data_IF_819608693170
#
_entry.id   IF_819608693170
#
_cell.length_a   1.000
_cell.length_b   1.000
_cell.length_c   1.000
_cell.angle_alpha   90.00
_cell.angle_beta   90.00
_cell.angle_gamma   90.00
#
_symmetry.space_group_name_H-M   'P 1'
#
loop_
_entity.id
_entity.type
_entity.pdbx_description
1 polymer ?
#
# COMPACT_ATOMS: atom_id res chain seq x y z
N UNK A 1 72.02 -22.40 100.00
CA UNK A 1 71.92 -21.45 99.35
C UNK A 1 72.09 -22.17 97.63
N UNK A 2 71.50 -21.78 97.20
CA UNK A 2 71.49 -21.52 95.43
C UNK A 2 69.82 -21.84 95.27
N UNK A 3 68.99 -20.64 94.68
CA UNK A 3 67.96 -20.48 93.97
C UNK A 3 67.68 -21.35 92.89
N UNK A 4 66.92 -22.19 92.63
CA UNK A 4 66.48 -22.85 91.50
C UNK A 4 65.15 -21.48 90.97
N UNK A 5 65.70 -20.84 90.25
CA UNK A 5 64.77 -19.66 89.71
C UNK A 5 63.80 -20.33 88.51
N UNK A 6 62.80 -20.98 88.99
CA UNK A 6 61.55 -21.34 88.21
C UNK A 6 61.80 -20.41 86.82
N UNK A 7 62.24 -20.98 85.84
CA UNK A 7 61.71 -20.25 84.44
C UNK A 7 60.69 -20.72 83.88
N UNK A 8 59.91 -20.04 84.49
CA UNK A 8 58.29 -20.10 84.02
C UNK A 8 58.46 -19.85 82.20
N UNK A 9 58.84 -21.05 81.22
CA UNK A 9 59.06 -20.74 79.71
C UNK A 9 57.00 -20.65 79.32
N UNK A 10 57.27 -19.03 79.34
CA UNK A 10 55.90 -18.86 78.85
C UNK A 10 55.65 -19.03 77.04
N UNK A 11 55.18 -20.65 76.91
CA UNK A 11 54.93 -21.64 76.06
C UNK A 11 53.32 -21.48 75.90
N UNK A 12 52.99 -19.96 75.96
CA UNK A 12 51.61 -19.17 75.35
C UNK A 12 51.51 -19.78 74.15
N UNK A 13 51.60 -21.14 74.01
CA UNK A 13 50.26 -21.51 72.26
C UNK A 13 50.52 -20.63 71.15
N UNK A 14 51.92 -21.32 70.05
CA UNK A 14 51.96 -20.92 69.06
C UNK A 14 50.84 -21.40 67.96
N UNK A 15 49.77 -21.76 68.42
CA UNK A 15 48.38 -21.61 67.61
C UNK A 15 47.81 -20.23 67.30
N UNK A 16 47.37 -19.35 68.55
CA UNK A 16 47.64 -17.94 68.90
C UNK A 16 47.66 -17.26 67.39
N UNK A 17 49.09 -17.05 67.27
CA UNK A 17 49.57 -16.57 66.13
C UNK A 17 49.19 -16.75 65.17
N UNK A 18 49.31 -17.56 64.51
CA UNK A 18 48.29 -18.33 63.38
C UNK A 18 47.28 -17.65 63.50
N UNK A 19 46.17 -17.77 64.56
CA UNK A 19 44.84 -17.67 64.79
C UNK A 19 44.06 -16.91 63.58
N UNK A 20 44.88 -15.27 63.69
CA UNK A 20 44.55 -13.93 63.33
C UNK A 20 45.01 -14.38 61.19
N UNK A 21 45.89 -14.84 61.34
CA UNK A 21 46.11 -14.69 59.38
C UNK A 21 45.21 -15.81 59.21
N UNK A 22 44.98 -17.19 59.72
CA UNK A 22 44.06 -17.92 59.14
C UNK A 22 42.61 -17.70 59.29
N UNK A 23 42.04 -16.94 60.12
CA UNK A 23 40.71 -16.29 59.83
C UNK A 23 40.42 -14.96 59.60
N UNK A 24 41.59 -13.95 59.04
CA UNK A 24 41.55 -13.56 58.21
C UNK A 24 41.48 -14.26 56.66
N UNK A 25 42.43 -15.34 56.19
CA UNK A 25 41.94 -15.53 55.14
C UNK A 25 40.63 -16.10 54.84
N UNK A 26 40.65 -17.21 55.99
CA UNK A 26 38.90 -17.85 56.10
C UNK A 26 37.59 -17.06 55.91
N UNK A 27 37.83 -15.55 56.30
CA UNK A 27 36.92 -14.13 55.87
C UNK A 27 37.18 -14.17 54.30
N UNK A 28 38.24 -13.89 54.04
CA UNK A 28 37.84 -13.19 52.97
C UNK A 28 37.73 -14.16 51.90
N UNK A 29 38.27 -15.57 51.74
CA UNK A 29 37.59 -16.84 51.20
C UNK A 29 36.04 -16.68 51.03
N UNK A 30 35.73 -16.30 52.33
CA UNK A 30 33.76 -16.51 52.54
C UNK A 30 33.20 -15.35 52.16
N UNK A 31 34.37 -14.12 52.12
CA UNK A 31 33.81 -12.88 51.21
C UNK A 31 33.33 -13.48 49.94
N UNK A 32 34.59 -13.80 49.59
CA UNK A 32 34.83 -13.78 47.61
C UNK A 32 33.62 -15.03 47.29
N UNK A 33 33.56 -16.09 48.23
CA UNK A 33 32.37 -17.03 48.29
C UNK A 33 31.07 -16.59 48.06
N UNK A 34 30.83 -15.64 48.92
CA UNK A 34 29.35 -15.29 48.95
C UNK A 34 29.03 -13.87 48.43
N UNK A 35 30.00 -13.13 48.09
CA UNK A 35 30.02 -12.32 46.80
C UNK A 35 29.87 -12.76 45.44
N UNK A 36 30.41 -13.66 44.77
CA UNK A 36 30.40 -14.76 43.72
C UNK A 36 29.12 -15.58 43.97
N UNK A 37 28.18 -16.11 45.00
CA UNK A 37 27.19 -16.53 44.81
C UNK A 37 26.00 -15.56 44.90
N UNK A 38 26.00 -14.35 45.34
CA UNK A 38 25.14 -13.20 45.17
C UNK A 38 24.90 -12.19 43.95
N UNK A 39 26.56 -12.36 43.61
CA UNK A 39 26.33 -11.77 41.82
C UNK A 39 26.25 -12.76 41.02
N UNK A 40 26.26 -13.98 41.15
CA UNK A 40 26.38 -15.01 39.67
C UNK A 40 24.88 -15.44 39.52
N UNK A 41 23.65 -15.30 39.58
CA UNK A 41 22.54 -15.01 39.36
C UNK A 41 22.57 -14.13 38.17
N UNK A 42 23.09 -12.66 38.57
CA UNK A 42 23.51 -11.39 37.59
C UNK A 42 23.72 -11.68 36.46
N UNK A 43 25.36 -12.67 36.71
CA UNK A 43 26.14 -12.41 35.13
C UNK A 43 25.76 -13.81 34.39
N UNK A 44 24.99 -14.91 35.12
CA UNK A 44 24.72 -16.40 34.43
C UNK A 44 22.65 -15.86 33.93
N UNK A 45 22.49 -15.08 34.16
CA UNK A 45 20.75 -14.70 33.66
C UNK A 45 20.71 -15.20 32.46
N UNK A 46 20.75 -16.66 32.02
CA UNK A 46 20.06 -17.24 30.33
C UNK A 46 18.83 -16.88 29.90
N UNK A 47 19.27 -15.65 28.94
CA UNK A 47 18.30 -15.37 28.42
C UNK A 47 16.74 -16.09 27.62
N UNK A 48 16.15 -16.58 28.50
CA UNK A 48 15.25 -17.84 27.96
C UNK A 48 14.33 -17.65 27.43
N UNK A 49 14.14 -16.62 26.51
CA UNK A 49 13.07 -16.15 25.17
C UNK A 49 14.46 -16.64 24.14
N UNK A 50 15.94 -16.02 24.28
CA UNK A 50 16.56 -16.09 23.09
C UNK A 50 16.48 -17.68 22.28
N UNK A 51 16.39 -18.55 22.96
CA UNK A 51 16.26 -19.68 22.93
C UNK A 51 15.01 -19.81 21.68
N UNK A 52 14.10 -20.13 22.13
CA UNK A 52 12.88 -19.99 21.33
C UNK A 52 12.77 -19.29 20.31
N UNK A 53 12.95 -17.75 20.59
CA UNK A 53 12.69 -16.79 19.19
C UNK A 53 13.94 -17.66 18.46
N UNK A 54 15.08 -17.78 18.74
CA UNK A 54 15.91 -18.27 17.30
C UNK A 54 15.02 -19.65 16.61
N UNK A 55 14.42 -20.46 17.43
CA UNK A 55 14.01 -21.52 16.69
C UNK A 55 12.91 -20.77 15.70
N UNK A 56 12.14 -19.96 16.26
CA UNK A 56 11.15 -19.56 15.10
C UNK A 56 11.71 -18.88 14.29
N UNK A 57 12.84 -18.11 14.26
CA UNK A 57 13.34 -17.58 13.03
C UNK A 57 14.27 -18.13 12.21
N UNK A 58 14.80 -19.79 12.95
CA UNK A 58 15.52 -20.82 11.87
C UNK A 58 14.04 -21.11 10.88
N UNK A 59 12.80 -21.33 11.46
CA UNK A 59 11.96 -21.99 10.81
C UNK A 59 10.83 -20.98 9.70
N UNK A 60 11.23 -19.77 9.76
CA UNK A 60 10.61 -18.81 9.17
C UNK A 60 11.52 -18.57 8.22
N UNK A 61 13.27 -18.50 8.05
CA UNK A 61 13.95 -18.64 7.27
C UNK A 61 14.23 -19.93 6.25
N UNK A 62 14.01 -20.88 6.84
CA UNK A 62 13.66 -22.67 6.14
C UNK A 62 12.60 -22.34 5.56
N UNK A 63 11.54 -21.48 5.38
CA UNK A 63 9.88 -21.46 4.85
C UNK A 63 8.96 -22.43 5.66
N UNK A 64 9.03 -22.79 6.85
CA UNK A 64 8.52 -23.57 7.32
C UNK A 64 7.62 -22.57 8.59
N UNK A 65 6.56 -22.28 7.89
CA UNK A 65 6.17 -20.80 8.36
C UNK A 65 5.21 -21.36 9.23
N UNK A 66 4.35 -22.38 8.97
CA UNK A 66 3.39 -23.16 10.37
C UNK A 66 4.38 -23.13 11.09
N UNK A 67 5.32 -23.60 11.30
CA UNK A 67 6.05 -23.88 12.95
C UNK A 67 6.92 -22.97 13.46
N UNK A 68 6.60 -22.05 12.37
CA UNK A 68 7.28 -20.38 12.62
C UNK A 68 6.46 -19.83 13.42
N UNK A 69 5.01 -19.79 12.61
CA UNK A 69 4.00 -19.01 13.60
C UNK A 69 3.58 -19.73 15.34
N UNK A 70 4.02 -21.40 15.02
CA UNK A 70 3.32 -22.06 16.74
C UNK A 70 4.87 -21.72 17.70
N UNK A 71 5.71 -21.15 17.18
CA UNK A 71 7.42 -21.12 18.04
C UNK A 71 7.08 -19.91 18.51
N UNK A 72 6.98 -19.15 17.31
CA UNK A 72 6.75 -17.52 17.95
C UNK A 72 5.58 -17.10 18.61
N UNK A 73 4.68 -17.62 18.21
CA UNK A 73 3.37 -17.63 19.64
C UNK A 73 3.59 -18.20 21.17
N UNK A 74 4.68 -19.34 21.11
CA UNK A 74 5.04 -19.42 22.41
C UNK A 74 5.82 -18.50 23.25
N UNK A 75 6.49 -17.63 21.88
CA UNK A 75 7.83 -16.35 22.50
C UNK A 75 6.85 -15.36 23.22
N UNK A 76 5.61 -15.12 22.47
CA UNK A 76 4.58 -13.80 22.56
C UNK A 76 4.04 -14.31 24.05
N UNK A 77 3.40 -15.76 24.51
CA UNK A 77 2.56 -15.97 25.70
C UNK A 77 3.75 -16.28 26.62
N UNK A 78 4.78 -16.91 26.32
CA UNK A 78 5.77 -17.25 27.52
C UNK A 78 6.78 -16.17 28.17
N UNK A 79 6.96 -15.01 27.04
CA UNK A 79 8.09 -14.05 27.49
C UNK A 79 7.64 -12.89 27.18
N UNK A 80 6.41 -11.96 27.76
CA UNK A 80 5.77 -10.89 27.12
C UNK A 80 6.70 -9.62 27.52
N UNK A 81 7.99 -9.97 28.84
CA UNK A 81 8.15 -8.63 28.70
C UNK A 81 10.04 -9.11 28.52
N UNK A 82 10.34 -9.64 27.39
CA UNK A 82 11.18 -10.18 26.45
C UNK A 82 11.64 -8.85 25.10
N UNK A 83 12.86 -8.87 25.37
CA UNK A 83 13.38 -8.07 24.14
C UNK A 83 12.90 -8.85 22.85
N UNK A 84 12.16 -9.99 22.55
CA UNK A 84 12.16 -11.08 21.51
C UNK A 84 10.59 -10.95 21.35
N UNK A 85 9.89 -10.11 22.16
CA UNK A 85 8.02 -10.24 22.10
C UNK A 85 7.48 -9.22 21.11
N UNK A 86 8.21 -8.14 20.65
CA UNK A 86 7.93 -7.08 19.22
C UNK A 86 8.48 -8.37 17.89
N UNK A 87 9.78 -8.50 18.04
CA UNK A 87 10.23 -9.67 16.96
C UNK A 87 9.08 -10.86 16.57
N UNK A 88 8.87 -11.07 17.76
CA UNK A 88 8.41 -12.84 17.74
C UNK A 88 7.22 -12.46 17.26
N UNK A 89 5.92 -11.03 17.65
CA UNK A 89 5.02 -10.75 16.88
C UNK A 89 5.07 -10.08 15.38
N UNK A 90 6.29 -9.62 15.15
CA UNK A 90 6.55 -9.34 13.34
C UNK A 90 6.71 -10.51 12.70
N UNK A 91 7.26 -11.57 13.08
CA UNK A 91 7.40 -12.87 12.69
C UNK A 91 6.45 -13.64 12.63
N UNK A 92 5.38 -13.36 13.24
CA UNK A 92 3.91 -14.56 13.11
C UNK A 92 3.53 -13.32 11.55
N UNK A 93 3.14 -11.91 11.64
CA UNK A 93 2.85 -11.44 10.84
C UNK A 93 3.64 -11.79 8.99
N UNK A 94 4.83 -11.80 9.34
CA UNK A 94 5.40 -12.37 8.36
C UNK A 94 5.23 -13.41 8.17
N UNK A 95 5.24 -14.64 8.77
CA UNK A 95 4.65 -16.06 8.16
C UNK A 95 3.53 -16.29 8.36
N UNK A 96 2.26 -15.59 8.09
CA UNK A 96 0.95 -15.43 8.18
C UNK A 96 1.06 -14.63 6.10
N UNK A 97 1.74 -14.03 6.10
CA UNK A 97 2.01 -12.93 4.45
C UNK A 97 2.46 -14.41 3.93
N UNK A 98 3.46 -15.06 4.02
CA UNK A 98 4.14 -16.49 3.70
C UNK A 98 2.84 -18.02 3.59
N UNK A 99 2.27 -17.86 4.53
CA UNK A 99 1.61 -18.98 4.17
C UNK A 99 -0.52 -18.38 3.47
N UNK A 100 0.01 -16.83 2.73
CA UNK A 100 -1.40 -16.54 2.03
C UNK A 100 -2.25 -15.99 2.54
N UNK A 101 -2.13 -15.86 4.38
CA UNK A 101 -3.13 -15.68 5.16
C UNK A 101 -3.12 -14.25 5.33
N UNK A 102 -3.24 -13.38 4.21
CA UNK A 102 -3.22 -12.07 4.04
C UNK A 102 -3.83 -10.91 4.97
N UNK A 103 -5.24 -11.15 5.47
CA UNK A 103 -5.97 -10.44 6.08
C UNK A 103 -5.25 -10.40 7.65
N UNK A 104 -5.04 -11.91 7.75
CA UNK A 104 -5.00 -11.72 9.00
C UNK A 104 -3.30 -11.27 9.39
N UNK A 105 -2.25 -11.20 8.41
CA UNK A 105 -0.98 -10.74 8.34
C UNK A 105 -1.18 -9.00 8.40
N UNK A 106 -2.65 -8.17 7.91
CA UNK A 106 -2.45 -7.11 7.67
C UNK A 106 -2.82 -6.47 9.30
N UNK A 107 -3.80 -7.04 9.61
CA UNK A 107 -4.68 -7.10 10.80
C UNK A 107 -3.74 -7.28 11.84
N UNK A 108 -2.40 -8.08 11.76
CA UNK A 108 -1.44 -7.99 12.92
C UNK A 108 -0.39 -7.05 12.95
N UNK A 109 -0.16 -6.93 11.56
CA UNK A 109 0.74 -5.65 11.35
C UNK A 109 0.08 -4.38 11.72
N UNK A 110 -1.27 -3.88 11.98
CA UNK A 110 -2.17 -2.98 12.42
C UNK A 110 -2.18 -2.72 13.38
N UNK A 111 -2.50 -4.21 14.72
CA UNK A 111 -2.07 -4.23 15.40
C UNK A 111 -0.69 -3.69 16.35
N UNK A 112 0.63 -4.39 15.63
CA UNK A 112 1.87 -3.65 15.95
C UNK A 112 2.03 -2.54 15.61
N UNK A 113 1.63 -1.90 15.18
CA UNK A 113 1.91 -0.23 14.77
C UNK A 113 0.93 0.78 15.58
N UNK A 114 -0.07 -0.06 16.62
CA UNK A 114 -0.71 0.72 18.07
C UNK A 114 0.47 0.68 19.08
N UNK A 115 0.81 -0.56 19.25
CA UNK A 115 1.88 -1.15 20.54
C UNK A 115 3.14 -0.20 20.35
N UNK A 116 3.94 -0.39 18.71
CA UNK A 116 5.06 -0.01 18.40
C UNK A 116 5.19 1.89 18.40
N UNK A 117 5.22 2.49 18.95
CA UNK A 117 5.08 3.60 19.02
C UNK A 117 6.64 4.53 18.72
N UNK A 118 6.29 5.45 18.31
CA UNK A 118 8.27 6.24 18.04
C UNK A 118 8.69 7.02 18.84
N UNK A 119 8.85 5.55 19.65
CA UNK A 119 10.25 5.66 20.72
C UNK A 119 11.33 5.03 20.30
N UNK A 120 12.61 5.95 20.65
CA UNK A 120 14.26 5.38 19.71
C UNK A 120 13.88 4.08 19.73
N UNK A 121 13.83 3.18 20.64
CA UNK A 121 14.32 1.89 20.94
C UNK A 121 13.78 0.73 20.21
N UNK A 122 12.29 0.90 19.64
CA UNK A 122 11.10 0.08 18.79
C UNK A 122 11.77 0.74 17.38
N UNK A 123 12.01 2.04 16.82
CA UNK A 123 12.22 2.74 15.61
C UNK A 123 12.37 2.04 14.74
N UNK A 124 13.37 0.96 14.76
CA UNK A 124 14.16 -0.19 13.43
C UNK A 124 12.62 -1.28 13.62
N UNK A 125 12.15 -1.91 14.45
CA UNK A 125 10.82 -2.44 14.74
C UNK A 125 9.92 -2.05 13.64
N UNK A 126 8.98 -0.78 14.28
CA UNK A 126 8.21 0.16 13.53
C UNK A 126 8.19 0.66 12.31
N UNK A 127 9.27 1.05 11.71
CA UNK A 127 9.80 0.88 10.13
C UNK A 127 9.48 -0.56 9.44
N UNK A 128 10.04 -1.30 10.33
CA UNK A 128 10.10 -2.80 9.50
C UNK A 128 8.53 -3.24 8.97
N UNK A 129 7.50 -3.32 10.32
CA UNK A 129 6.13 -3.29 10.28
C UNK A 129 5.28 -2.10 9.50
N UNK A 130 5.97 -0.96 9.19
CA UNK A 130 5.47 0.23 8.26
C UNK A 130 5.73 -0.43 6.45
N UNK A 131 6.85 -0.73 6.47
CA UNK A 131 7.62 -1.33 5.22
C UNK A 131 6.82 -2.76 4.90
N UNK A 132 6.21 -3.31 5.75
CA UNK A 132 5.61 -4.88 5.05
C UNK A 132 4.49 -4.44 5.09
N UNK A 133 3.28 -3.78 5.74
CA UNK A 133 2.10 -3.17 5.62
C UNK A 133 1.94 -2.52 4.45
N UNK A 134 2.94 -1.56 4.16
CA UNK A 134 2.76 -0.48 2.78
C UNK A 134 2.85 -1.64 1.65
N UNK A 135 3.81 -2.63 1.58
CA UNK A 135 3.82 -3.95 0.46
C UNK A 135 2.61 -4.73 0.64
N UNK A 136 2.16 -4.98 1.73
CA UNK A 136 1.03 -6.22 2.02
C UNK A 136 -0.32 -5.24 1.23
N UNK A 137 -0.51 -4.02 1.83
CA UNK A 137 -1.64 -3.12 0.85
C UNK A 137 -1.44 -3.21 -0.60
N UNK A 138 -0.08 -2.36 -1.08
CA UNK A 138 -0.07 -2.50 -2.82
C UNK A 138 -0.32 -4.01 -3.08
N UNK A 139 -0.27 -4.74 -2.61
CA UNK A 139 -0.07 -6.43 -3.17
C UNK A 139 -1.76 -6.65 -3.14
N UNK A 140 -2.92 -6.14 -1.85
CA UNK A 140 -3.99 -5.97 -2.06
C UNK A 140 -4.74 -5.72 -2.80
N UNK A 141 -4.36 -3.85 -3.05
CA UNK A 141 -4.96 -3.14 -3.95
C UNK A 141 -5.87 -1.96 -3.23
N UNK A 142 -5.44 -1.98 -1.65
CA UNK A 142 -6.23 -1.23 -0.77
C UNK A 142 -5.77 0.07 -0.55
N UNK A 143 -5.91 0.99 -1.73
CA UNK A 143 -5.04 2.51 -1.65
C UNK A 143 -5.58 3.24 -0.83
N UNK A 144 -6.91 2.84 -0.18
CA UNK A 144 -6.87 3.83 0.97
C UNK A 144 -5.89 3.77 2.42
N UNK A 145 -6.05 2.37 2.78
CA UNK A 145 -5.06 2.10 4.29
C UNK A 145 -3.76 2.86 3.64
N UNK A 146 -3.93 2.06 2.35
CA UNK A 146 -2.13 2.45 2.14
C UNK A 146 -1.41 3.86 1.99
N UNK A 147 -2.60 4.86 1.84
CA UNK A 147 -1.91 6.38 1.71
C UNK A 147 -1.88 6.42 3.22
N UNK A 148 -2.55 5.71 4.33
CA UNK A 148 -2.56 6.39 5.61
C UNK A 148 -0.99 6.09 5.90
N UNK A 149 -0.39 4.52 5.89
CA UNK A 149 0.71 4.32 6.05
C UNK A 149 1.77 4.94 5.59
N UNK A 150 1.54 5.37 3.87
CA UNK A 150 2.74 6.19 3.24
C UNK A 150 2.69 7.44 3.87
N UNK A 151 1.55 8.33 4.36
CA UNK A 151 1.85 9.57 5.53
C UNK A 151 2.91 9.02 6.45
N UNK A 152 2.76 7.92 7.25
CA UNK A 152 2.96 7.72 8.25
C UNK A 152 4.83 7.58 8.30
N UNK A 153 5.21 6.70 7.32
CA UNK A 153 6.51 6.31 6.73
C UNK A 153 7.18 8.00 6.10
N UNK A 154 6.14 8.58 5.23
CA UNK A 154 6.75 10.31 5.14
C UNK A 154 7.42 11.06 6.07
N UNK A 155 6.46 10.70 7.09
CA UNK A 155 6.75 11.73 8.41
C UNK A 155 7.70 11.37 9.26
N UNK A 156 7.46 9.71 9.73
CA UNK A 156 8.68 9.25 10.87
C UNK A 156 10.03 9.05 9.60
N UNK A 157 10.06 8.43 8.65
CA UNK A 157 11.08 7.94 8.40
C UNK A 157 11.54 8.65 6.76
N UNK A 158 11.40 9.78 6.47
CA UNK A 158 11.42 10.55 5.30
C UNK A 158 12.37 9.93 3.82
N UNK A 159 13.64 9.82 4.93
CA UNK A 159 15.02 9.49 3.66
C UNK A 159 15.10 7.82 3.67
N UNK A 160 13.77 7.14 4.30
CA UNK A 160 14.16 5.39 4.22
C UNK A 160 14.08 5.22 2.52
N UNK A 161 14.18 3.38 2.27
CA UNK A 161 14.05 3.12 1.33
C UNK A 161 12.80 2.77 1.12
N UNK A 162 11.89 2.59 2.22
CA UNK A 162 10.75 2.41 2.46
C UNK A 162 9.87 3.24 1.57
N UNK A 163 10.24 4.28 2.40
CA UNK A 163 9.20 5.92 2.09
C UNK A 163 9.14 6.19 0.55
N UNK A 164 11.03 5.88 0.04
CA UNK A 164 10.88 6.05 -1.63
C UNK A 164 9.96 5.18 -2.35
N UNK A 165 9.95 4.13 -1.87
CA UNK A 165 9.09 2.59 -2.89
C UNK A 165 7.75 2.96 -2.31
N UNK A 166 7.19 3.50 -1.50
CA UNK A 166 5.94 3.64 -0.89
C UNK A 166 5.38 5.42 -1.63
N UNK A 167 6.22 5.88 -2.04
CA UNK A 167 6.12 7.14 -2.68
C UNK A 167 6.05 6.86 -4.33
N UNK A 168 6.65 6.20 -4.81
CA UNK A 168 6.80 5.30 -6.48
C UNK A 168 5.16 4.73 -6.28
N UNK A 169 4.61 4.18 -5.59
CA UNK A 169 3.45 3.70 -5.77
C UNK A 169 2.01 4.52 -5.45
N UNK A 170 2.33 5.72 -4.07
CA UNK A 170 1.33 6.78 -4.06
C UNK A 170 1.62 7.43 -5.82
N UNK A 171 2.23 7.60 -6.47
CA UNK A 171 2.55 8.40 -7.42
C UNK A 171 1.45 7.64 -8.93
N UNK A 172 1.61 6.16 -8.67
CA UNK A 172 0.74 5.82 -10.00
C UNK A 172 -0.50 5.68 -9.56
N UNK A 173 -1.18 6.00 -8.12
CA UNK A 173 -2.29 6.16 -7.59
C UNK A 173 -2.99 7.18 -7.78
N UNK A 174 -2.07 8.20 -7.83
CA UNK A 174 -2.55 9.48 -8.00
C UNK A 174 -2.48 10.08 -9.65
N UNK A 175 -1.85 9.20 -10.53
CA UNK A 175 -1.76 9.53 -11.88
C UNK A 175 -2.79 8.69 -12.56
N UNK A 176 -3.36 7.88 -11.40
CA UNK A 176 -4.55 6.26 -12.54
C UNK A 176 -5.84 7.77 -11.85
N UNK A 177 -5.85 8.07 -10.64
CA UNK A 177 -7.23 9.21 -10.15
C UNK A 177 -7.33 10.27 -11.03
N UNK A 178 -6.18 10.91 -11.27
CA UNK A 178 -5.86 12.18 -12.70
C UNK A 178 -6.55 11.56 -13.51
N UNK A 179 -6.20 10.62 -14.27
CA UNK A 179 -6.41 10.00 -15.54
C UNK A 179 -8.36 10.06 -15.45
N UNK A 180 -8.69 9.34 -14.41
CA UNK A 180 -10.49 8.68 -14.59
C UNK A 180 -10.88 10.05 -14.46
N UNK A 181 -10.03 11.06 -13.35
CA UNK A 181 -11.23 12.22 -13.34
C UNK A 181 -10.87 13.46 -14.49
N UNK A 182 -9.75 13.21 -15.59
CA UNK A 182 -9.79 13.75 -16.81
C UNK A 182 -10.99 13.16 -17.34
N UNK A 183 -10.41 11.96 -17.74
CA UNK A 183 -11.82 10.96 -18.49
C UNK A 183 -13.33 11.59 -18.22
N UNK A 184 -13.67 11.53 -17.32
CA UNK A 184 -15.08 11.89 -16.51
C UNK A 184 -15.51 13.35 -16.66
N UNK A 185 -14.10 14.76 -17.14
CA UNK A 185 -15.01 15.67 -16.83
C UNK A 185 -14.75 15.66 -18.42
N UNK A 186 -13.76 15.33 -19.21
CA UNK A 186 -13.88 15.10 -20.89
C UNK A 186 -15.63 14.22 -21.37
N UNK A 187 -16.18 13.23 -20.60
CA UNK A 187 -17.33 13.16 -20.69
C UNK A 187 -18.43 13.84 -20.14
N UNK A 188 -18.39 14.98 -19.52
CA UNK A 188 -19.22 15.73 -18.96
C UNK A 188 -19.42 16.80 -19.83
N UNK A 189 -18.60 17.32 -20.58
CA UNK A 189 -18.39 18.05 -21.70
C UNK A 189 -19.28 17.49 -22.98
N UNK A 190 -19.50 16.50 -23.07
CA UNK A 190 -20.45 16.30 -24.12
C UNK A 190 -21.50 15.18 -24.38
N UNK A 191 -22.45 15.02 -24.02
CA UNK A 191 -23.92 14.53 -23.83
C UNK A 191 -24.40 13.65 -24.91
N UNK A 192 -24.19 12.49 -25.19
CA UNK A 192 -24.83 11.56 -26.59
C UNK A 192 -26.19 10.92 -25.84
N UNK A 193 -27.08 11.19 -26.79
CA UNK A 193 -28.43 10.18 -26.57
C UNK A 193 -29.37 9.78 -27.59
N UNK A 194 -29.25 8.25 -27.99
CA UNK A 194 -29.55 7.72 -28.98
C UNK A 194 -30.96 6.88 -28.95
N UNK A 195 -31.87 7.35 -30.06
CA UNK A 195 -33.18 6.71 -29.77
C UNK A 195 -32.84 4.77 -29.91
N UNK A 196 -34.23 4.56 -29.89
CA UNK A 196 -33.67 2.89 -30.52
C UNK A 196 -33.81 2.64 -31.46
N UNK A 197 -33.14 2.08 -32.39
CA UNK A 197 -32.49 1.59 -33.22
C UNK A 197 -33.39 0.44 -34.31
N UNK A 198 -34.18 0.43 -35.22
CA UNK A 198 -34.04 -0.90 -35.60
C UNK A 198 -33.91 -0.80 -37.51
N UNK A 199 -33.52 -1.88 -38.00
CA UNK A 199 -33.43 -1.76 -39.46
C UNK A 199 -34.70 -1.20 -40.06
N UNK A 200 -34.02 -0.25 -41.12
CA UNK A 200 -34.97 0.43 -42.10
C UNK A 200 -35.62 1.70 -41.64
N UNK A 201 -35.49 1.44 -40.33
CA UNK A 201 -36.31 3.13 -39.56
C UNK A 201 -35.13 4.33 -39.23
N UNK A 202 -35.56 5.40 -39.88
CA UNK A 202 -35.12 6.53 -39.29
C UNK A 202 -34.93 6.56 -37.78
N UNK A 203 -34.12 6.81 -36.76
CA UNK A 203 -34.03 6.57 -35.15
C UNK A 203 -33.05 8.31 -35.27
N UNK A 204 -32.66 8.92 -34.40
CA UNK A 204 -31.98 9.77 -33.72
C UNK A 204 -30.68 9.75 -33.16
N UNK A 205 -29.93 10.83 -33.39
CA UNK A 205 -28.78 10.39 -32.39
C UNK A 205 -28.46 12.18 -32.02
N UNK A 206 -28.87 12.46 -30.49
CA UNK A 206 -28.45 13.61 -30.25
C UNK A 206 -27.32 13.94 -29.44
N UNK A 207 -26.36 14.49 -29.94
CA UNK A 207 -25.26 14.98 -29.64
C UNK A 207 -24.85 16.36 -28.93
N UNK A 208 -24.91 16.82 -27.86
CA UNK A 208 -25.20 17.99 -27.21
C UNK A 208 -23.72 18.45 -26.38
N UNK A 209 -23.07 19.07 -27.30
CA UNK A 209 -21.81 19.92 -26.49
C UNK A 209 -21.43 21.48 -25.86
N UNK A 210 -20.97 20.89 -24.56
CA UNK A 210 -21.13 22.34 -23.47
C UNK A 210 -20.13 23.23 -24.22
N UNK A 211 -20.79 24.90 -24.03
CA UNK A 211 -19.23 26.19 -24.32
C UNK A 211 -17.86 25.97 -23.49
N UNK A 212 -18.20 25.02 -22.69
CA UNK A 212 -16.52 24.81 -21.82
C UNK A 212 -15.92 23.80 -22.98
N UNK A 213 -16.12 23.03 -23.60
CA UNK A 213 -15.82 22.03 -24.86
C UNK A 213 -15.12 22.34 -25.77
N UNK A 214 -15.57 23.12 -26.53
CA UNK A 214 -15.33 24.22 -27.69
C UNK A 214 -14.97 25.74 -27.70
N UNK A 215 -13.70 26.26 -28.12
CA UNK A 215 -13.82 27.59 -28.03
C UNK A 215 -15.32 28.06 -28.71
N UNK A 216 -15.56 29.58 -28.89
CA UNK A 216 -16.59 29.93 -29.48
C UNK A 216 -15.82 30.04 -31.06
N UNK A 217 -16.85 29.81 -32.27
CA UNK A 217 -16.25 29.85 -33.55
C UNK A 217 -16.77 28.41 -34.30
N UNK A 218 -15.97 28.14 -35.35
CA UNK A 218 -16.08 26.94 -36.06
C UNK A 218 -15.91 25.53 -34.90
N UNK A 219 -16.17 24.88 -35.02
CA UNK A 219 -15.48 23.60 -34.82
C UNK A 219 -16.42 21.90 -35.71
N UNK A 220 -15.79 21.18 -35.28
CA UNK A 220 -16.78 19.94 -36.01
C UNK A 220 -17.07 18.61 -35.18
N UNK A 221 -18.31 18.12 -35.29
CA UNK A 221 -18.40 16.45 -33.94
C UNK A 221 -17.77 15.87 -35.40
N UNK A 222 -16.58 15.09 -35.16
CA UNK A 222 -15.92 13.53 -35.63
C UNK A 222 -16.92 12.61 -35.28
N UNK A 223 -17.37 11.94 -36.48
CA UNK A 223 -18.00 10.29 -36.40
C UNK A 223 -17.28 9.36 -37.11
N UNK A 224 -16.78 8.17 -35.99
CA UNK A 224 -16.03 6.88 -36.97
C UNK A 224 -16.51 6.55 -38.21
N UNK A 225 -15.91 6.53 -39.22
CA UNK A 225 -16.56 6.18 -40.72
C UNK A 225 -16.45 4.85 -40.77
N UNK A 226 -16.03 4.17 -39.76
CA UNK A 226 -16.70 2.68 -39.43
C UNK A 226 -18.12 2.37 -39.26
N UNK A 227 -18.85 3.48 -38.14
CA UNK A 227 -20.03 3.78 -38.07
C UNK A 227 -20.99 4.15 -38.88
N UNK A 228 -20.70 5.42 -39.75
CA UNK A 228 -21.36 6.60 -40.47
C UNK A 228 -21.51 5.01 -41.57
N UNK A 229 -20.73 4.40 -41.79
CA UNK A 229 -20.89 3.11 -43.33
C UNK A 229 -21.78 2.31 -43.14
N UNK A 230 -22.18 2.19 -41.45
CA UNK A 230 -23.78 1.24 -41.29
C UNK A 230 -24.98 1.70 -41.63
N UNK A 231 -25.01 2.90 -41.29
CA UNK A 231 -25.98 4.35 -41.67
C UNK A 231 -26.17 4.95 -42.87
N UNK A 232 -27.31 5.29 -43.26
CA UNK A 232 -27.73 6.39 -44.28
C UNK A 232 -28.04 7.58 -43.19
N UNK A 233 -27.42 8.50 -43.80
CA UNK A 233 -27.90 9.93 -43.18
C UNK A 233 -28.82 10.55 -43.77
N UNK A 234 -29.57 10.41 -42.78
CA UNK A 234 -30.65 10.92 -43.65
C UNK A 234 -30.76 12.76 -43.10
N UNK A 235 -30.55 13.43 -42.03
CA UNK A 235 -30.19 14.66 -42.02
C UNK A 235 -29.68 14.92 -40.47
N UNK A 236 -29.04 16.37 -40.67
CA UNK A 236 -28.41 17.21 -39.50
C UNK A 236 -29.25 18.06 -39.27
N UNK A 237 -29.53 18.22 -38.33
CA UNK A 237 -30.23 19.26 -37.72
C UNK A 237 -29.46 20.13 -36.38
N UNK A 238 -28.68 21.39 -36.31
CA UNK A 238 -28.85 22.03 -37.72
C UNK A 238 -27.92 21.78 -38.97
N UNK A 239 -28.22 22.19 -40.14
CA UNK A 239 -27.56 21.86 -41.27
C UNK A 239 -26.10 22.56 -40.59
N UNK A 240 -25.30 21.34 -40.99
CA UNK A 240 -23.64 21.64 -41.25
C UNK A 240 -23.26 22.06 -42.17
N UNK A 241 -22.57 23.42 -41.51
CA UNK A 241 -21.33 24.18 -42.87
C UNK A 241 -20.94 23.59 -43.83
N UNK A 242 -20.15 21.88 -43.94
CA UNK A 242 -19.69 21.34 -44.61
C UNK A 242 -19.69 19.55 -43.97
N UNK A 243 -18.91 19.12 -44.90
CA UNK A 243 -18.49 17.62 -44.50
C UNK A 243 -17.38 17.43 -44.61
N UNK A 244 -16.46 16.87 -44.36
CA UNK A 244 -15.00 16.30 -44.94
C UNK A 244 -14.56 14.61 -43.81
N UNK A 245 -13.94 14.30 -44.88
CA UNK A 245 -13.57 12.36 -43.95
C UNK A 245 -12.03 12.33 -44.61
N UNK A 246 -11.21 12.17 -42.96
CA UNK A 246 -10.04 12.71 -42.93
C UNK A 246 -9.45 11.24 -41.65
N UNK A 247 -8.84 10.92 -41.48
CA UNK A 247 -8.08 9.82 -40.38
C UNK A 247 -9.19 8.81 -39.81
N UNK A 248 -9.61 8.33 -40.55
CA UNK A 248 -10.92 7.75 -40.57
C UNK A 248 -12.34 7.61 -39.69
N UNK A 249 -12.31 9.33 -40.00
CA UNK A 249 -13.80 10.30 -39.18
C UNK A 249 -14.17 10.59 -40.26
N UNK A 250 -15.28 10.85 -40.10
CA UNK A 250 -16.69 11.93 -40.51
C UNK A 250 -16.78 12.98 -40.07
N UNK A 251 -16.61 14.21 -40.36
CA UNK A 251 -16.43 15.75 -39.69
C UNK A 251 -17.82 16.31 -40.28
N UNK A 252 -18.53 17.02 -39.46
CA UNK A 252 -19.69 17.49 -39.45
C UNK A 252 -19.61 18.96 -38.92
N UNK A 253 -19.57 20.43 -39.58
CA UNK A 253 -19.05 21.46 -39.21
C UNK A 253 -20.25 22.05 -38.62
N UNK A 254 -20.15 22.95 -37.60
CA UNK A 254 -20.88 23.73 -36.79
C UNK A 254 -20.70 25.00 -36.23
N UNK A 255 -20.90 25.64 -35.67
CA UNK A 255 -20.44 26.66 -35.03
C UNK A 255 -20.99 26.74 -33.82
N UNK A 256 -20.28 27.53 -32.48
CA UNK A 256 -20.41 27.47 -31.48
C UNK A 256 -20.26 29.25 -31.16
N UNK A 257 -21.73 29.38 -30.55
CA UNK A 257 -21.98 30.91 -30.77
C UNK A 257 -21.76 31.72 -29.05
N UNK A 258 -21.05 30.80 -28.30
CA UNK A 258 -20.79 31.25 -26.86
C UNK A 258 -21.62 31.07 -25.89
N UNK A 259 -21.10 30.73 -24.49
CA UNK A 259 -22.28 30.59 -23.41
C UNK A 259 -23.28 29.87 -23.84
N UNK A 260 -24.00 28.91 -24.31
CA UNK A 260 -24.92 28.03 -24.42
C UNK A 260 -24.45 26.36 -24.74
N UNK A 261 -25.08 25.58 -24.00
CA UNK A 261 -24.54 24.43 -24.93
C UNK A 261 -25.35 24.52 -26.54
N UNK A 262 -24.88 23.74 -27.38
CA UNK A 262 -24.74 23.41 -28.73
C UNK A 262 -25.56 22.15 -28.78
N UNK A 263 -26.51 21.89 -29.33
CA UNK A 263 -27.15 20.23 -29.80
C UNK A 263 -27.22 19.80 -31.62
N UNK A 264 -26.32 19.07 -32.06
CA UNK A 264 -26.56 18.47 -33.20
C UNK A 264 -27.29 17.03 -32.72
N UNK A 265 -28.42 17.06 -33.78
CA UNK A 265 -29.29 15.83 -33.90
C UNK A 265 -28.80 15.42 -35.35
N UNK A 266 -28.01 14.22 -35.19
CA UNK A 266 -28.48 13.19 -36.64
C UNK A 266 -29.33 12.20 -36.66
N UNK A 267 -30.23 12.26 -37.79
CA UNK A 267 -31.06 11.40 -38.03
C UNK A 267 -30.40 10.02 -39.37
N UNK A 268 -30.34 9.07 -38.33
CA UNK A 268 -29.64 8.00 -39.33
C UNK A 268 -31.09 6.85 -39.86
N UNK A 269 -30.63 6.23 -40.89
CA UNK A 269 -30.92 4.69 -40.95
C UNK A 269 -30.23 3.84 -41.00
N UNK A 270 -30.81 2.71 -40.11
CA UNK A 270 -29.84 1.90 -39.90
C UNK A 270 -29.67 0.82 -41.42
N UNK A 271 -28.81 -0.19 -41.66
CA UNK A 271 -28.28 -1.02 -42.98
C UNK A 271 -28.63 -2.56 -42.82
N UNK A 272 -28.29 -2.54 -41.53
CA UNK A 272 -28.19 -3.95 -40.94
C UNK A 272 -28.80 -4.27 -39.19
N UNK A 273 -28.84 -5.23 -38.90
CA UNK A 273 -29.13 -5.75 -37.54
C UNK A 273 -27.66 -5.70 -36.72
N UNK A 274 -27.47 -5.52 -35.45
CA UNK A 274 -26.18 -5.40 -35.18
C UNK A 274 -25.73 -4.65 -33.80
N UNK A 275 -24.98 -4.99 -33.30
CA UNK A 275 -24.06 -3.79 -32.62
C UNK A 275 -22.91 -3.14 -32.93
N UNK A 276 -22.92 -1.82 -33.44
CA UNK A 276 -22.38 -1.02 -33.77
C UNK A 276 -21.92 0.39 -33.12
N UNK A 277 -20.52 0.28 -32.73
CA UNK A 277 -19.50 1.40 -32.23
C UNK A 277 -19.74 2.56 -32.58
N UNK A 278 -19.78 3.30 -31.71
CA UNK A 278 -19.70 4.42 -32.06
C UNK A 278 -19.21 5.79 -31.35
N UNK A 279 -17.98 6.23 -32.23
CA UNK A 279 -16.86 6.52 -31.39
C UNK A 279 -16.87 8.42 -32.08
N UNK A 280 -16.88 9.40 -31.03
CA UNK A 280 -17.29 10.76 -31.31
C UNK A 280 -16.25 11.41 -30.72
N UNK A 281 -15.92 12.42 -31.04
CA UNK A 281 -14.80 13.62 -30.85
C UNK A 281 -15.22 14.67 -31.46
N UNK A 282 -14.52 15.63 -30.51
CA UNK A 282 -14.52 16.97 -31.47
C UNK A 282 -13.32 17.39 -31.75
N UNK A 283 -13.65 18.42 -32.92
CA UNK A 283 -12.21 19.19 -33.56
C UNK A 283 -12.54 20.85 -33.33
N UNK A 284 -11.86 21.34 -32.84
CA UNK A 284 -11.50 22.79 -33.37
C UNK A 284 -10.15 23.50 -33.59
N UNK A 285 -9.84 24.21 -34.80
CA UNK A 285 -8.95 25.03 -34.98
C UNK A 285 -7.66 24.18 -35.02
N UNK A 286 -7.96 22.97 -35.45
CA UNK A 286 -7.10 21.85 -35.92
C UNK A 286 -6.72 20.84 -34.40
N UNK A 287 -7.17 21.54 -33.54
CA UNK A 287 -7.22 20.34 -31.93
C UNK A 287 -8.34 19.42 -32.04
N UNK A 288 -8.09 18.03 -32.11
CA UNK A 288 -8.98 17.09 -31.76
C UNK A 288 -9.25 16.95 -30.46
N UNK A 289 -10.43 16.77 -29.73
CA UNK A 289 -10.21 16.66 -28.55
C UNK A 289 -10.84 15.13 -28.58
N UNK A 290 -10.03 14.16 -28.38
CA UNK A 290 -10.39 13.03 -28.07
C UNK A 290 -11.65 12.41 -26.93
N UNK A 291 -12.85 12.38 -26.71
CA UNK A 291 -13.51 12.24 -26.27
C UNK A 291 -13.46 10.64 -25.32
N UNK A 292 -13.05 9.67 -25.65
CA UNK A 292 -12.63 8.50 -25.32
C UNK A 292 -14.21 7.76 -25.37
N UNK A 293 -15.31 8.59 -25.38
CA UNK A 293 -16.63 8.05 -25.14
C UNK A 293 -16.80 6.95 -26.38
N UNK A 294 -17.07 5.52 -25.99
CA UNK A 294 -16.95 4.71 -27.50
C UNK A 294 -18.60 4.06 -26.35
N UNK A 295 -19.31 4.70 -27.48
CA UNK A 295 -21.12 4.11 -27.03
C UNK A 295 -21.27 3.22 -27.99
N UNK A 296 -22.68 2.20 -27.67
CA UNK A 296 -23.02 1.13 -28.51
C UNK A 296 -24.10 1.65 -28.71
N UNK A 297 -24.48 1.28 -30.45
CA UNK A 297 -25.74 1.04 -30.84
C UNK A 297 -25.96 -0.01 -31.06
N UNK A 298 -27.00 -0.36 -30.44
CA UNK A 298 -27.78 -2.31 -30.55
C UNK A 298 -29.09 -1.83 -31.83
N UNK A 299 -28.66 -2.20 -32.65
CA UNK A 299 -29.93 -2.32 -34.01
C UNK A 299 -30.60 -3.43 -34.09
N UNK A 300 -31.94 -3.17 -33.69
CA UNK A 300 -32.86 -4.56 -33.65
C UNK A 300 -32.94 -4.96 -35.29
N UNK A 301 -33.51 -6.13 -35.52
CA UNK A 301 -33.93 -6.82 -36.55
C UNK A 301 -35.53 -6.65 -36.66
N UNK A 302 -36.09 -6.46 -38.38
CA UNK A 302 -37.18 -6.15 -38.28
C UNK A 302 -38.06 -7.59 -37.85
#
# INVERSE_FOLDING_TARGET
MAGSRMVLDDRGTSMQKWALPVAAVAVFFTGLNAGSYFLAPALFEADTARGPYTVANNYELTRVYSRALDSYAQVVQDFPDSRYYDPARIGIANSLMALGRRSEAIAEYEKLLTSLTDNNDLRANRLTVLTKLAHALEEDGDTQRFQAVFELLSKEYPDSAATKDAKRFADTISAAAQASDSQSAQSDLVKVEAEAAIVGAPFKISVTVMPEAVPPGQFSVAINSSFVAQFDLVSVAPTSGGTADYWGKRFYQFRMDGGQPFEAVFTFKPKAAGTHSLDLDLESNFSLIELNQLSSIDVAGQ
#
